data_IF_858519301023
#
_entry.id   IF_858519301023
#
_cell.length_a   1.000
_cell.length_b   1.000
_cell.length_c   1.000
_cell.angle_alpha   90.00
_cell.angle_beta   90.00
_cell.angle_gamma   90.00
#
_symmetry.space_group_name_H-M   'P 1'
#
loop_
_entity.id
_entity.type
_entity.pdbx_description
1 polymer ?
#
# COMPACT_ATOMS: atom_id res chain seq x y z
N UNK A 1 18.60 0.85 -6.84
CA UNK A 1 17.56 1.80 -6.71
C UNK A 1 16.85 1.17 -5.81
N UNK A 2 16.70 1.83 -4.55
CA UNK A 2 16.11 1.36 -3.10
C UNK A 2 14.56 1.15 -3.52
N UNK A 3 13.63 0.16 -3.00
CA UNK A 3 12.42 0.17 -3.20
C UNK A 3 12.02 -0.03 -1.79
N UNK A 4 10.63 1.30 -2.58
CA UNK A 4 9.55 2.09 -1.35
C UNK A 4 8.24 1.40 -1.36
N UNK A 5 7.36 1.40 0.06
CA UNK A 5 6.21 0.69 -0.30
C UNK A 5 5.71 1.52 0.72
N UNK A 6 4.40 2.38 0.34
CA UNK A 6 3.64 2.40 1.07
C UNK A 6 2.16 1.87 1.01
N UNK A 7 2.11 1.71 1.98
CA UNK A 7 0.82 1.36 2.83
C UNK A 7 0.14 1.93 3.10
N UNK A 8 -1.23 1.50 2.25
CA UNK A 8 -2.50 2.43 2.49
C UNK A 8 -4.12 1.36 2.63
N UNK A 9 -4.92 2.21 3.28
CA UNK A 9 -6.16 1.28 4.07
C UNK A 9 -6.78 1.14 2.24
N UNK A 10 -7.21 2.33 1.78
CA UNK A 10 -7.97 2.01 0.47
C UNK A 10 -7.62 3.69 -0.52
N UNK A 11 -6.24 3.34 -1.67
CA UNK A 11 -6.39 4.37 -2.38
C UNK A 11 -7.41 4.50 -3.86
N UNK A 12 -8.61 3.80 -3.59
CA UNK A 12 -9.75 4.22 -4.17
C UNK A 12 -10.71 5.50 -3.78
N UNK A 13 -10.70 5.76 -2.11
CA UNK A 13 -10.99 6.81 -1.07
C UNK A 13 -10.35 8.25 -1.41
N UNK A 14 -11.43 8.79 -1.85
CA UNK A 14 -10.90 10.58 -1.88
C UNK A 14 -10.56 11.14 -0.55
N UNK A 15 -9.32 11.14 -0.21
CA UNK A 15 -9.03 11.81 0.79
C UNK A 15 -8.02 11.94 0.94
N UNK A 16 -7.42 12.84 2.21
CA UNK A 16 -6.11 13.80 2.63
C UNK A 16 -4.65 12.68 2.44
N UNK A 17 -5.03 11.82 3.18
CA UNK A 17 -4.00 10.48 3.57
C UNK A 17 -3.40 10.16 1.93
N UNK A 18 -4.59 10.37 1.18
CA UNK A 18 -4.49 9.24 -0.44
C UNK A 18 -3.70 9.89 -1.13
N UNK A 19 -4.14 11.55 -1.00
CA UNK A 19 -3.54 12.02 -2.07
C UNK A 19 -2.16 12.85 -1.10
N UNK A 20 -2.08 12.45 -0.28
CA UNK A 20 -0.31 12.84 0.25
C UNK A 20 0.39 11.76 -0.50
N UNK A 21 -0.38 10.36 -0.02
CA UNK A 21 0.33 9.21 -0.86
C UNK A 21 1.03 9.88 -2.10
N UNK A 22 -0.20 9.74 -2.88
CA UNK A 22 -0.13 10.14 -4.33
C UNK A 22 1.43 11.03 -4.42
N UNK A 23 0.56 12.20 -3.93
CA UNK A 23 1.93 13.21 -3.91
C UNK A 23 3.46 12.73 -3.87
N UNK A 24 3.73 11.66 -2.51
CA UNK A 24 5.01 11.73 -2.39
C UNK A 24 5.31 10.58 -3.31
N UNK A 25 4.69 9.61 -3.40
CA UNK A 25 4.64 8.24 -4.68
C UNK A 25 5.47 8.96 -6.05
N UNK A 26 4.79 10.12 -6.50
CA UNK A 26 4.63 10.71 -7.74
C UNK A 26 6.06 11.18 -7.27
N UNK A 27 6.52 11.66 -6.34
CA UNK A 27 7.66 12.52 -6.77
C UNK A 27 9.24 11.98 -5.99
N UNK A 28 9.12 10.45 -5.57
CA UNK A 28 9.98 9.95 -5.11
C UNK A 28 10.41 9.15 -6.81
N UNK A 29 9.59 8.88 -7.33
CA UNK A 29 9.59 7.48 -8.47
C UNK A 29 10.55 7.90 -9.44
N UNK A 30 11.22 9.17 -9.31
CA UNK A 30 12.40 9.22 -9.96
C UNK A 30 13.98 8.66 -9.33
N UNK A 31 14.04 8.96 -8.29
CA UNK A 31 15.19 8.60 -7.54
C UNK A 31 15.08 6.96 -6.85
N UNK A 32 13.46 6.45 -6.84
CA UNK A 32 13.12 5.42 -6.10
C UNK A 32 12.71 4.62 -6.92
N UNK A 33 11.90 3.32 -6.75
CA UNK A 33 11.42 2.14 -7.15
C UNK A 33 9.89 1.89 -6.06
N UNK A 34 8.62 2.74 -6.74
CA UNK A 34 7.95 3.25 -5.52
C UNK A 34 6.52 1.66 -5.81
N UNK A 35 5.74 1.24 -4.92
CA UNK A 35 5.09 0.51 -4.62
C UNK A 35 4.32 0.89 -3.65
N UNK A 36 2.80 0.93 -4.22
CA UNK A 36 1.83 1.01 -3.30
C UNK A 36 0.62 -0.42 -2.92
N UNK A 37 1.07 -0.43 -1.89
CA UNK A 37 -0.03 -1.40 -1.34
C UNK A 37 -1.38 -1.40 -0.16
N UNK A 38 -2.27 -1.68 -1.01
CA UNK A 38 -3.47 -0.81 -0.46
C UNK A 38 -4.18 -2.45 -0.02
N UNK A 39 -4.74 -2.21 1.42
CA UNK A 39 -5.67 -2.95 1.71
C UNK A 39 -6.70 -3.22 1.14
N UNK A 40 -7.67 -2.55 1.19
CA UNK A 40 -8.74 -2.57 0.09
C UNK A 40 -8.62 -1.56 -1.13
N UNK A 41 -9.60 -1.78 -1.87
CA UNK A 41 -10.26 -1.33 -3.29
C UNK A 41 -9.69 -1.89 -4.72
N UNK A 42 -9.76 -3.41 -4.27
CA UNK A 42 -9.40 -4.37 -5.66
C UNK A 42 -10.44 -4.09 -5.94
N UNK A 43 -10.46 -3.93 -7.36
CA UNK A 43 -11.36 -4.10 -8.74
C UNK A 43 -11.70 -2.86 -8.91
N UNK A 44 -11.52 -1.34 -8.33
CA UNK A 44 -11.76 -0.38 -7.73
C UNK A 44 -10.53 0.68 -9.05
N UNK A 45 -11.19 1.52 -9.57
CA UNK A 45 -10.36 2.20 -10.15
C UNK A 45 -9.91 3.33 -8.63
N UNK A 46 -8.56 3.68 -9.36
CA UNK A 46 -7.77 4.92 -8.31
C UNK A 46 -8.04 6.74 -8.72
N UNK A 47 -8.74 7.10 -8.05
CA UNK A 47 -9.19 8.40 -8.68
C UNK A 47 -8.02 9.68 -8.57
N UNK A 48 -6.49 8.94 -8.22
CA UNK A 48 -5.20 9.54 -8.36
C UNK A 48 -4.48 9.58 -9.65
N UNK A 49 -3.68 10.36 -9.82
CA UNK A 49 -2.88 9.90 -11.25
C UNK A 49 -1.79 9.64 -10.45
N UNK A 50 -1.26 7.95 -10.74
CA UNK A 50 -0.29 7.76 -10.03
C UNK A 50 0.84 7.54 -11.75
N UNK A 51 2.07 8.10 -11.33
CA UNK A 51 2.81 8.12 -12.56
C UNK A 51 2.85 5.78 -12.58
N UNK A 52 3.36 5.69 -13.92
CA UNK A 52 2.91 4.70 -14.70
C UNK A 52 4.35 3.80 -14.55
N UNK A 53 5.06 4.39 -13.60
CA UNK A 53 6.27 3.84 -13.30
C UNK A 53 6.03 2.74 -11.60
N UNK A 54 5.16 3.44 -10.57
CA UNK A 54 4.46 3.41 -9.76
C UNK A 54 3.92 1.69 -9.71
N UNK A 55 4.35 0.77 -8.63
CA UNK A 55 3.79 -0.58 -8.60
C UNK A 55 2.58 -0.38 -7.87
N UNK A 56 1.06 -0.73 -8.12
CA UNK A 56 -0.18 -0.75 -7.29
C UNK A 56 -0.70 -1.67 -7.11
N UNK A 57 -1.09 -2.25 -6.04
CA UNK A 57 -1.09 -3.55 -5.65
C UNK A 57 -2.64 -3.30 -4.54
N UNK A 58 -3.82 -3.69 -4.82
CA UNK A 58 -4.91 -3.54 -3.73
C UNK A 58 -5.21 -5.15 -3.86
N UNK A 59 -5.34 -5.38 -2.14
CA UNK A 59 -5.59 -6.91 -1.71
C UNK A 59 -6.91 -7.17 -1.60
N UNK A 60 -7.79 -6.43 -1.14
CA UNK A 60 -9.19 -6.89 -0.79
C UNK A 60 -10.33 -5.86 -1.39
N UNK A 61 -11.32 -6.94 -1.65
CA UNK A 61 -12.13 -5.79 -3.06
C UNK A 61 -13.25 -5.33 -1.75
N UNK A 62 -13.38 -5.69 -0.59
CA UNK A 62 -14.39 -4.39 0.42
C UNK A 62 -13.47 -4.68 1.64
N UNK A 63 -14.24 -3.87 1.95
CA UNK A 63 -14.11 -3.57 3.90
C UNK A 63 -14.62 -4.77 4.35
N UNK A 64 -14.28 -5.71 5.46
CA UNK A 64 -14.67 -6.32 6.24
C UNK A 64 -13.67 -6.47 7.60
N UNK A 65 -14.66 -7.56 8.61
CA UNK A 65 -14.36 -7.29 10.11
C UNK A 65 -12.56 -7.24 9.73
N UNK A 66 -11.86 -6.74 11.40
CA UNK A 66 -10.64 -6.61 11.56
C UNK A 66 -9.97 -7.89 12.10
N UNK A 67 -10.67 -9.33 12.69
CA UNK A 67 -10.46 -10.21 12.44
C UNK A 67 -9.86 -10.91 10.64
N UNK A 68 -10.77 -10.84 9.66
CA UNK A 68 -10.14 -11.23 8.20
C UNK A 68 -9.62 -10.32 7.88
N UNK A 69 -9.59 -9.10 8.30
CA UNK A 69 -8.25 -7.97 7.26
C UNK A 69 -6.79 -8.97 7.99
N UNK A 70 -6.75 -9.17 9.15
CA UNK A 70 -5.04 -9.39 9.99
C UNK A 70 -4.98 -11.15 9.04
N UNK A 71 -5.73 -11.42 9.02
CA UNK A 71 -5.51 -13.10 8.51
C UNK A 71 -5.30 -12.76 6.84
N UNK A 72 -6.21 -11.72 6.58
CA UNK A 72 -6.48 -12.01 5.01
C UNK A 72 -5.17 -11.30 3.84
N UNK A 73 -4.95 -10.46 5.00
CA UNK A 73 -3.95 -9.26 4.50
C UNK A 73 -2.12 -9.49 4.96
N UNK A 74 -2.07 -9.97 6.21
CA UNK A 74 -0.39 -10.52 6.56
C UNK A 74 0.00 -11.20 6.11
N UNK A 75 -0.37 -12.14 5.93
CA UNK A 75 0.75 -13.17 4.49
C UNK A 75 0.91 -12.72 3.22
N UNK A 76 0.21 -12.44 2.79
CA UNK A 76 0.24 -11.76 1.16
C UNK A 76 1.04 -10.73 1.28
N UNK A 77 0.92 -10.02 2.30
CA UNK A 77 1.55 -8.65 2.09
C UNK A 77 2.46 -8.93 2.47
N UNK A 78 3.40 -9.83 3.80
CA UNK A 78 4.71 -10.21 4.06
C UNK A 78 5.36 -10.79 3.03
N UNK A 79 4.47 -11.91 1.68
CA UNK A 79 5.17 -12.09 0.59
C UNK A 79 5.53 -11.42 -0.80
N UNK A 80 4.48 -10.14 -0.38
CA UNK A 80 4.70 -8.75 -1.69
C UNK A 80 6.01 -8.01 -1.24
N UNK A 81 6.26 -7.91 0.44
CA UNK A 81 7.64 -7.30 0.41
C UNK A 81 8.52 -7.93 0.06
N UNK A 82 8.70 -9.65 0.64
CA UNK A 82 9.98 -10.65 0.02
C UNK A 82 10.01 -10.34 -1.47
N UNK A 83 8.72 -10.69 -1.99
CA UNK A 83 9.05 -10.70 -3.55
C UNK A 83 9.54 -9.77 -4.33
N UNK A 84 8.91 -8.42 -3.97
CA UNK A 84 9.50 -7.26 -4.93
C UNK A 84 11.00 -6.58 -3.81
N UNK A 85 11.47 -7.21 -3.05
CA UNK A 85 12.42 -6.73 -2.08
C UNK A 85 12.49 -5.29 -1.58
N UNK A 86 11.52 -4.90 -0.53
CA UNK A 86 10.94 -3.57 -0.52
C UNK A 86 12.37 -3.54 0.29
N UNK A 87 12.88 -2.09 0.30
CA UNK A 87 13.62 -1.73 1.55
C UNK A 87 13.06 -1.01 2.66
N UNK A 88 12.07 -0.30 2.50
CA UNK A 88 11.27 0.67 3.57
C UNK A 88 9.48 0.43 3.14
N UNK A 89 9.28 0.05 4.20
CA UNK A 89 7.64 0.69 4.49
C UNK A 89 7.23 1.73 4.79
N UNK A 90 6.17 2.44 4.46
CA UNK A 90 5.97 3.71 5.34
C UNK A 90 4.07 3.07 5.60
N UNK A 91 4.00 3.07 6.67
CA UNK A 91 2.45 3.23 7.14
C UNK A 91 1.90 4.22 6.93
N UNK A 92 0.83 4.50 6.15
CA UNK A 92 -0.35 6.14 5.86
C UNK A 92 -1.16 6.09 7.48
N UNK A 93 -1.75 5.22 7.26
CA UNK A 93 -2.46 5.59 8.40
C UNK A 93 -3.01 4.32 9.35
N UNK A 94 -3.35 4.77 10.49
CA UNK A 94 -3.22 3.80 11.55
C UNK A 94 -3.90 2.56 11.26
N UNK A 95 -5.12 2.05 10.72
CA UNK A 95 -5.40 1.08 10.06
C UNK A 95 -4.43 0.05 9.93
N UNK A 96 -3.39 0.17 8.84
CA UNK A 96 -2.83 -0.30 8.02
C UNK A 96 -1.29 -0.86 9.42
N UNK A 97 -1.33 0.36 10.03
CA UNK A 97 -0.24 -0.13 11.32
C UNK A 97 -0.91 -1.25 12.30
N UNK A 98 -2.03 -1.61 12.43
CA UNK A 98 -3.15 -2.76 13.17
C UNK A 98 -2.61 -3.54 12.51
N UNK A 99 -2.74 -3.63 11.29
CA UNK A 99 -2.46 -5.05 9.91
C UNK A 99 -1.84 -5.56 9.74
N UNK A 100 -0.74 -4.63 9.74
CA UNK A 100 0.92 -5.06 9.32
C UNK A 100 2.32 -4.85 10.02
N UNK A 101 1.33 -4.34 11.10
CA UNK A 101 2.76 -3.74 12.45
C UNK A 101 3.30 -5.37 12.65
N UNK A 102 2.89 -6.69 12.48
CA UNK A 102 3.17 -7.94 13.55
C UNK A 102 4.66 -8.49 12.19
N UNK A 103 4.44 -7.83 11.08
CA UNK A 103 5.49 -8.33 10.11
C UNK A 103 6.84 -7.56 10.27
N UNK A 104 7.89 -8.42 9.97
CA UNK A 104 9.45 -8.36 10.17
C UNK A 104 9.88 -8.54 8.57
N UNK A 105 10.99 -7.41 8.49
CA UNK A 105 11.71 -7.83 7.23
C UNK A 105 13.01 -7.92 7.78
#
# INVERSE_FOLDING_TARGET
MKRLCFVEYDMTVTGGVEQVTTSLANAFCDAYEVYIYGIFGKGKHVPYDLDPRIHYRAELAEDCRIRKRITSVFKPFKEYIKENEIDVVFLMENHPAITVSPVRF
#
